data_IF_820189435517
#
_entry.id   IF_820189435517
#
_cell.length_a   1.000
_cell.length_b   1.000
_cell.length_c   1.000
_cell.angle_alpha   90.00
_cell.angle_beta   90.00
_cell.angle_gamma   90.00
#
_symmetry.space_group_name_H-M   'P 1'
#
loop_
_entity.id
_entity.type
_entity.pdbx_description
1 polymer ?
#
# COMPACT_ATOMS: atom_id res chain seq x y z
N UNK A 1 -3.33 17.39 -20.64
CA UNK A 1 -2.32 17.41 -21.56
C UNK A 1 -1.88 16.38 -21.43
N UNK A 2 -1.72 15.13 -22.47
CA UNK A 2 -0.45 14.38 -22.17
C UNK A 2 1.37 14.69 -22.52
N UNK A 3 1.94 14.67 -21.78
CA UNK A 3 3.23 14.77 -21.95
C UNK A 3 3.76 13.88 -22.61
N UNK A 4 4.26 13.76 -23.79
CA UNK A 4 4.69 13.05 -24.80
C UNK A 4 6.32 12.04 -24.33
N UNK A 5 5.69 11.07 -23.94
CA UNK A 5 7.09 10.03 -23.83
C UNK A 5 6.52 8.86 -22.40
N UNK A 6 5.02 9.34 -21.91
CA UNK A 6 4.77 8.13 -20.33
C UNK A 6 4.23 6.91 -21.25
N UNK A 7 4.45 5.94 -20.66
CA UNK A 7 3.95 4.69 -21.39
C UNK A 7 2.20 4.72 -20.73
N UNK A 8 1.27 4.63 -22.12
CA UNK A 8 -0.18 3.87 -21.75
C UNK A 8 -0.10 3.21 -21.18
N UNK A 9 -1.88 2.66 -20.65
CA UNK A 9 -2.17 1.13 -20.08
C UNK A 9 -1.91 0.40 -21.28
N UNK A 10 -2.05 0.47 -22.77
CA UNK A 10 -1.63 -0.56 -23.25
C UNK A 10 -0.38 -1.09 -23.58
N UNK A 11 0.60 -0.22 -23.41
CA UNK A 11 1.92 -0.19 -23.03
C UNK A 11 2.74 -1.26 -21.61
N UNK A 12 1.63 -1.27 -21.29
CA UNK A 12 2.34 -2.11 -19.80
C UNK A 12 1.02 -2.93 -19.57
N UNK A 13 -0.20 -2.73 -19.87
CA UNK A 13 -1.06 -4.22 -19.39
C UNK A 13 -0.72 -5.65 -19.80
N UNK A 14 0.25 -5.92 -20.75
CA UNK A 14 0.92 -7.15 -21.03
C UNK A 14 1.72 -7.46 -19.72
N UNK A 15 2.21 -6.81 -18.96
CA UNK A 15 2.44 -6.87 -17.11
C UNK A 15 1.51 -7.86 -16.30
N UNK A 16 0.79 -8.14 -16.32
CA UNK A 16 -0.73 -8.50 -16.07
C UNK A 16 -0.52 -9.95 -16.36
N UNK A 17 0.06 -10.42 -17.11
CA UNK A 17 0.41 -12.30 -17.62
C UNK A 17 1.21 -12.73 -16.58
N UNK A 18 2.07 -11.70 -15.75
CA UNK A 18 3.13 -12.15 -14.53
C UNK A 18 2.37 -13.53 -13.80
N UNK A 19 3.49 -14.29 -13.58
CA UNK A 19 3.22 -15.27 -12.70
C UNK A 19 2.87 -14.58 -11.20
N UNK A 20 1.13 -14.99 -10.40
CA UNK A 20 1.15 -14.71 -9.42
C UNK A 20 2.02 -14.66 -8.37
N UNK A 21 2.89 -15.87 -7.97
CA UNK A 21 3.69 -16.33 -7.49
C UNK A 21 5.29 -15.47 -7.71
N UNK A 22 5.39 -14.64 -8.56
CA UNK A 22 6.62 -14.08 -9.08
C UNK A 22 5.97 -12.54 -8.72
N UNK A 23 4.65 -11.91 -8.67
CA UNK A 23 4.12 -10.72 -8.18
C UNK A 23 4.06 -10.78 -6.77
N UNK A 24 3.91 -11.69 -6.13
CA UNK A 24 3.75 -11.83 -4.55
C UNK A 24 5.16 -11.98 -4.16
N UNK A 25 6.46 -12.63 -4.66
CA UNK A 25 7.69 -12.42 -4.29
C UNK A 25 8.23 -11.17 -3.96
N UNK A 26 7.67 -10.16 -5.23
CA UNK A 26 8.28 -9.04 -5.77
C UNK A 26 7.51 -8.00 -5.15
N UNK A 27 6.63 -7.69 -4.95
CA UNK A 27 6.01 -6.64 -4.84
C UNK A 27 6.00 -6.09 -3.15
N UNK A 28 6.61 -5.20 -3.31
CA UNK A 28 7.42 -4.21 -1.83
C UNK A 28 7.02 -2.98 -1.87
N UNK A 29 6.98 -2.16 -0.69
CA UNK A 29 6.58 -0.68 -0.70
C UNK A 29 7.90 -0.01 -1.90
N UNK A 30 7.49 0.61 -2.88
CA UNK A 30 8.31 1.39 -3.70
C UNK A 30 7.97 2.72 -2.73
N UNK A 31 8.63 3.56 -2.25
CA UNK A 31 9.07 4.90 -2.19
C UNK A 31 9.60 5.88 -2.62
N UNK A 32 10.21 5.60 -3.62
CA UNK A 32 11.00 6.31 -4.71
C UNK A 32 10.16 6.49 -6.04
N UNK A 33 9.85 7.75 -5.98
CA UNK A 33 8.85 7.56 -7.33
C UNK A 33 9.16 8.85 -8.61
N UNK A 34 9.65 8.20 -9.52
CA UNK A 34 9.69 9.82 -10.93
C UNK A 34 8.44 10.52 -10.81
N UNK A 35 8.76 11.53 -11.01
CA UNK A 35 7.45 12.84 -10.75
C UNK A 35 6.70 12.96 -12.73
N UNK A 36 7.43 11.62 -13.18
CA UNK A 36 6.57 11.62 -14.56
C UNK A 36 4.81 11.36 -14.25
N UNK A 37 4.48 11.67 -15.41
CA UNK A 37 2.95 11.86 -15.14
C UNK A 37 2.27 10.00 -15.44
N UNK A 38 1.61 9.76 -14.47
CA UNK A 38 0.96 8.18 -15.00
C UNK A 38 -0.48 8.38 -15.57
N UNK A 39 -0.65 7.59 -16.51
CA UNK A 39 -1.81 7.48 -17.69
C UNK A 39 -2.90 6.86 -16.43
N UNK A 40 -3.80 7.73 -16.42
CA UNK A 40 -5.11 7.58 -15.28
C UNK A 40 -5.90 6.30 -15.90
N UNK A 41 -5.55 5.59 -17.18
CA UNK A 41 -6.28 4.35 -17.18
C UNK A 41 -5.23 3.08 -16.86
N UNK A 42 -4.14 3.22 -16.37
CA UNK A 42 -3.29 2.67 -15.55
C UNK A 42 -3.54 2.68 -14.23
N UNK A 43 -3.96 3.68 -13.13
CA UNK A 43 -3.87 3.56 -12.02
C UNK A 43 -5.66 3.23 -11.70
N UNK A 44 -6.97 3.31 -12.93
CA UNK A 44 -8.25 3.03 -12.77
C UNK A 44 -8.21 1.78 -12.92
N UNK A 45 -7.12 0.64 -13.96
CA UNK A 45 -7.00 -0.93 -14.08
C UNK A 45 -6.70 -1.29 -12.69
N UNK A 46 -6.04 -1.05 -11.97
CA UNK A 46 -4.86 -1.14 -10.79
C UNK A 46 -5.82 -1.34 -9.75
N UNK A 47 -6.95 -0.24 -9.62
CA UNK A 47 -8.34 -0.02 -8.83
C UNK A 47 -9.21 -1.10 -9.13
N UNK A 48 -9.51 -1.73 -10.59
CA UNK A 48 -10.80 -2.54 -10.65
C UNK A 48 -9.76 -3.97 -10.47
N UNK A 49 -8.36 -4.02 -10.63
CA UNK A 49 -7.82 -5.44 -10.08
C UNK A 49 -8.23 -5.61 -8.79
N UNK A 50 -7.92 -4.56 -8.25
CA UNK A 50 -8.35 -4.29 -7.04
C UNK A 50 -9.69 -4.74 -5.97
N UNK A 51 -11.07 -4.40 -7.00
CA UNK A 51 -11.98 -4.31 -6.90
C UNK A 51 -12.56 -6.34 -6.80
N UNK A 52 -11.74 -6.98 -7.17
CA UNK A 52 -11.80 -8.59 -7.10
C UNK A 52 -11.45 -9.05 -5.90
N UNK A 53 -11.18 -8.12 -4.96
CA UNK A 53 -11.33 -8.70 -2.98
C UNK A 53 -12.59 -8.55 -2.76
N UNK A 54 -12.37 -9.98 -2.33
CA UNK A 54 -13.68 -10.02 -1.46
C UNK A 54 -14.02 -9.21 -0.03
N UNK A 55 -15.13 -8.80 0.08
CA UNK A 55 -15.97 -8.16 0.91
C UNK A 55 -16.65 -8.54 1.81
N UNK A 56 -16.91 -8.16 3.19
CA UNK A 56 -18.18 -8.89 4.52
C UNK A 56 -19.40 -8.54 3.63
N UNK A 57 -20.18 -9.68 3.37
CA UNK A 57 -21.15 -9.71 2.93
C UNK A 57 -21.60 -9.38 1.42
N UNK A 58 -20.71 -9.16 0.78
CA UNK A 58 -20.05 -8.43 -0.54
C UNK A 58 -20.92 -7.22 -0.77
N UNK A 59 -20.83 -6.54 0.91
CA UNK A 59 -21.43 -5.11 0.59
C UNK A 59 -20.28 -4.42 -0.39
N UNK A 60 -18.83 -4.74 -0.44
CA UNK A 60 -18.51 -3.98 -1.66
C UNK A 60 -18.35 -1.84 -1.58
N UNK A 61 -17.94 -1.90 0.17
CA UNK A 61 -18.49 -0.20 0.39
C UNK A 61 -17.06 0.15 -0.10
N UNK A 62 -16.39 0.20 -0.42
CA UNK A 62 -14.95 1.04 -1.09
C UNK A 62 -15.71 2.35 -1.88
N UNK A 63 -14.62 3.34 -1.86
CA UNK A 63 -14.43 4.41 -2.60
C UNK A 63 -12.96 4.44 -2.56
N UNK A 64 -13.08 5.34 -3.98
CA UNK A 64 -11.41 5.14 -4.42
C UNK A 64 -11.32 6.90 -4.80
N UNK A 65 -10.40 7.84 -3.82
CA UNK A 65 -10.37 9.16 -4.77
C UNK A 65 -8.46 9.08 -5.22
N UNK A 66 -8.71 9.06 -6.46
CA UNK A 66 -7.40 9.80 -7.54
C UNK A 66 -7.18 10.81 -7.34
N UNK A 67 -6.05 11.17 -6.37
CA UNK A 67 -5.70 12.80 -6.11
C UNK A 67 -4.20 13.07 -7.29
N UNK A 68 -4.99 13.97 -7.80
CA UNK A 68 -3.37 14.68 -8.64
C UNK A 68 -3.26 15.98 -8.79
N UNK A 69 -4.29 16.81 -7.93
CA UNK A 69 -4.62 18.38 -7.99
C UNK A 69 -3.17 18.21 -6.77
N UNK A 70 -2.35 19.36 -6.98
CA UNK A 70 -1.22 19.55 -6.34
C UNK A 70 -1.66 20.41 -4.67
N UNK A 71 -2.56 20.82 -4.70
CA UNK A 71 -3.31 21.79 -3.52
C UNK A 71 -3.27 20.86 -2.75
N UNK A 72 -4.24 19.70 -2.79
CA UNK A 72 -4.48 18.62 -2.20
C UNK A 72 -3.33 17.61 -2.06
N UNK A 73 -2.53 17.27 -2.58
CA UNK A 73 -1.21 16.59 -2.53
C UNK A 73 -0.38 17.24 -1.48
N UNK A 74 -0.15 18.61 -1.52
CA UNK A 74 0.77 19.18 -0.47
C UNK A 74 0.26 19.35 1.17
N UNK A 75 -1.55 19.32 0.88
CA UNK A 75 -2.11 19.26 2.34
C UNK A 75 -1.95 18.16 2.98
N UNK A 76 -2.11 17.08 2.28
CA UNK A 76 -1.69 15.58 2.49
C UNK A 76 -0.37 15.32 3.07
N UNK A 77 0.66 15.83 2.27
CA UNK A 77 1.65 15.85 2.27
C UNK A 77 2.31 16.46 3.62
N UNK A 78 1.66 17.56 4.31
CA UNK A 78 2.20 18.68 5.33
C UNK A 78 1.69 17.53 6.46
N UNK A 79 0.77 17.22 6.20
CA UNK A 79 -0.05 16.22 7.22
C UNK A 79 1.13 14.88 7.65
N UNK A 80 1.58 14.35 6.45
CA UNK A 80 2.39 13.30 6.69
C UNK A 80 3.84 13.94 7.85
N UNK A 81 4.24 14.87 6.77
CA UNK A 81 5.56 15.71 7.58
C UNK A 81 5.07 16.16 9.06
N UNK A 82 4.66 16.60 9.76
CA UNK A 82 3.79 16.73 10.61
C UNK A 82 3.80 15.99 12.02
N UNK A 83 3.31 14.64 11.64
CA UNK A 83 3.04 12.95 11.99
C UNK A 83 4.56 12.61 12.28
N UNK A 84 5.08 12.68 11.11
CA UNK A 84 6.93 11.88 10.93
C UNK A 84 7.55 12.85 11.74
N UNK A 85 7.46 14.01 11.81
CA UNK A 85 8.26 15.02 12.79
C UNK A 85 8.56 14.00 14.20
N UNK A 86 7.84 13.62 14.92
CA UNK A 86 7.42 12.64 16.02
C UNK A 86 7.98 11.47 15.82
N UNK A 87 6.87 10.64 15.25
CA UNK A 87 6.68 9.40 15.11
C UNK A 87 8.32 8.84 14.32
N UNK A 88 8.54 9.50 13.90
CA UNK A 88 10.30 9.18 13.09
C UNK A 88 11.41 8.94 13.76
N UNK A 89 11.30 9.89 14.38
CA UNK A 89 12.45 9.89 15.94
C UNK A 89 12.33 8.65 16.60
N UNK A 90 10.95 8.64 16.92
CA UNK A 90 10.79 7.60 17.86
C UNK A 90 11.04 5.95 17.14
N UNK A 91 10.61 5.60 15.83
CA UNK A 91 11.20 4.76 15.23
C UNK A 91 12.84 4.72 14.80
N UNK A 92 13.45 5.63 14.59
CA UNK A 92 15.42 5.31 14.54
C UNK A 92 15.63 5.25 15.79
N UNK A 93 15.27 5.77 17.42
CA UNK A 93 15.62 5.36 18.51
C UNK A 93 15.15 3.25 18.53
N UNK A 94 14.07 3.06 18.01
CA UNK A 94 13.93 1.70 18.13
C UNK A 94 14.50 0.65 17.36
N UNK A 95 15.07 1.44 15.94
CA UNK A 95 15.96 0.72 14.85
C UNK A 95 17.18 1.08 15.17
N UNK A 96 17.51 1.65 16.11
CA UNK A 96 19.32 1.44 16.32
C UNK A 96 20.12 0.16 16.39
N UNK A 97 21.03 0.25 15.46
CA UNK A 97 22.24 -1.10 15.14
C UNK A 97 21.15 -1.98 14.18
N UNK A 98 20.07 -1.25 13.35
CA UNK A 98 19.88 -2.28 12.65
C UNK A 98 19.78 -1.58 11.08
N UNK A 99 20.64 -1.87 10.03
CA UNK A 99 20.83 -1.24 9.05
C UNK A 99 19.70 -2.13 8.22
N UNK A 100 18.81 -2.40 8.34
CA UNK A 100 17.72 -2.77 7.23
C UNK A 100 16.70 -1.76 7.37
N UNK A 101 16.46 -2.09 9.08
CA UNK A 101 15.75 -0.66 9.66
C UNK A 101 15.61 0.68 9.21
N UNK A 102 17.09 1.05 9.37
CA UNK A 102 17.73 2.60 9.01
C UNK A 102 17.79 2.61 7.26
N UNK A 103 18.07 1.97 6.08
CA UNK A 103 17.54 1.74 5.23
C UNK A 103 16.02 1.92 4.80
N UNK A 104 15.19 1.47 5.24
CA UNK A 104 13.71 1.72 5.51
C UNK A 104 12.84 2.91 5.84
N UNK A 105 13.83 3.77 6.80
CA UNK A 105 13.50 4.90 6.97
C UNK A 105 14.45 5.76 6.40
N UNK A 106 15.56 5.82 5.95
CA UNK A 106 15.76 6.56 5.32
C UNK A 106 15.08 6.63 3.62
N UNK A 107 14.45 5.42 3.11
CA UNK A 107 12.90 5.59 2.07
C UNK A 107 11.86 6.23 2.34
N UNK A 108 11.65 6.13 3.85
CA UNK A 108 10.51 7.23 4.64
C UNK A 108 10.51 8.52 4.05
N UNK A 109 11.82 8.84 4.85
CA UNK A 109 12.34 10.31 4.72
C UNK A 109 12.20 10.93 3.68
N UNK A 110 12.95 9.96 2.42
CA UNK A 110 12.37 10.66 1.02
C UNK A 110 11.24 10.62 0.58
N UNK A 111 10.00 9.78 1.14
CA UNK A 111 8.57 9.45 0.52
C UNK A 111 8.08 10.66 1.14
N UNK A 112 8.48 11.24 2.66
CA UNK A 112 7.72 12.33 3.27
C UNK A 112 8.20 13.60 3.16
N UNK A 113 8.89 13.65 2.65
CA UNK A 113 9.26 15.14 2.12
C UNK A 113 9.24 15.24 0.60
N UNK A 114 8.84 14.19 -0.73
CA UNK A 114 8.99 14.11 -1.70
C UNK A 114 7.21 13.95 -2.42
N UNK A 115 5.90 13.93 -1.22
CA UNK A 115 5.26 12.84 -1.66
C UNK A 115 4.46 14.08 -2.25
N UNK A 116 4.33 15.51 -2.22
CA UNK A 116 3.55 15.80 -3.31
C UNK A 116 4.03 16.30 -4.52
N UNK A 117 5.52 15.55 -4.79
CA UNK A 117 6.14 15.88 -5.88
C UNK A 117 5.14 14.08 -6.92
N UNK A 118 4.66 13.05 -6.48
CA UNK A 118 4.35 12.21 -6.73
C UNK A 118 3.73 12.09 -7.34
N UNK A 119 3.33 11.64 -8.81
CA UNK A 119 2.02 11.84 -10.07
C UNK A 119 0.84 11.53 -9.46
N UNK A 120 0.52 10.53 -8.76
CA UNK A 120 -0.72 10.30 -8.15
C UNK A 120 -1.34 9.71 -6.63
N UNK A 121 -1.57 10.57 -6.21
CA UNK A 121 -2.09 9.24 -4.96
C UNK A 121 -3.47 9.02 -4.63
N UNK A 122 -3.68 7.32 -4.70
CA UNK A 122 -4.43 6.85 -4.84
C UNK A 122 -5.14 6.86 -2.60
N UNK A 123 -6.17 7.68 -2.57
CA UNK A 123 -6.84 7.50 -1.04
C UNK A 123 -7.90 6.49 -1.39
N UNK A 124 -7.63 5.03 -0.27
CA UNK A 124 -8.94 3.91 -0.19
C UNK A 124 -9.44 4.26 0.90
N UNK A 125 -10.87 4.30 0.75
CA UNK A 125 -11.84 4.77 1.70
C UNK A 125 -12.95 3.90 1.93
N UNK A 126 -13.67 3.49 3.27
CA UNK A 126 -14.74 2.62 3.10
C UNK A 126 -15.44 3.90 3.49
N UNK A 127 -17.29 3.24 2.84
CA UNK A 127 -18.50 3.79 3.17
C UNK A 127 -19.31 3.04 4.20
N UNK A 128 -19.76 3.87 5.23
CA UNK A 128 -20.74 3.04 5.97
C UNK A 128 -19.65 1.96 7.65
N UNK A 129 -20.38 1.71 7.74
CA UNK A 129 -20.05 0.67 9.16
C UNK A 129 -19.93 1.68 10.32
N UNK A 130 -19.85 3.34 10.80
CA UNK A 130 -20.02 3.15 11.95
C UNK A 130 -20.99 4.07 12.15
N UNK A 131 -21.60 3.94 13.14
CA UNK A 131 -22.26 5.10 14.27
C UNK A 131 -21.26 5.70 15.26
N UNK A 132 -21.32 7.60 14.51
CA UNK A 132 -19.80 8.10 14.71
C UNK A 132 -19.61 8.20 16.18
N UNK A 133 -20.58 7.93 17.36
CA UNK A 133 -20.41 8.45 18.90
C UNK A 133 -20.51 6.98 19.46
N UNK A 134 -20.20 5.96 18.98
CA UNK A 134 -20.30 4.65 19.57
C UNK A 134 -19.15 3.67 18.99
N UNK A 135 -18.10 3.32 20.48
CA UNK A 135 -17.25 2.22 20.26
C UNK A 135 -18.12 1.04 19.37
N UNK A 136 -17.21 0.23 18.08
CA UNK A 136 -17.80 -1.14 17.65
C UNK A 136 -16.81 -1.62 18.16
N UNK A 137 -17.93 -2.64 18.40
CA UNK A 137 -16.88 -3.93 18.88
C UNK A 137 -15.37 -4.20 17.98
N UNK A 138 -14.63 -4.65 18.63
CA UNK A 138 -12.91 -5.31 17.91
C UNK A 138 -13.35 -6.01 17.19
N UNK A 139 -14.33 -6.86 16.52
CA UNK A 139 -14.70 -7.78 15.52
C UNK A 139 -15.31 -7.02 14.50
N UNK A 140 -16.36 -5.96 14.67
CA UNK A 140 -16.87 -5.43 13.86
C UNK A 140 -15.75 -4.41 12.68
N UNK A 141 -15.09 -3.88 13.52
CA UNK A 141 -13.81 -2.86 13.03
C UNK A 141 -13.11 -3.81 12.14
N UNK A 142 -12.35 -5.25 12.75
CA UNK A 142 -11.62 -5.86 12.26
C UNK A 142 -12.16 -6.51 10.57
N UNK A 143 -13.42 -6.66 10.70
CA UNK A 143 -14.52 -7.05 9.57
C UNK A 143 -14.64 -6.20 8.38
N UNK A 144 -14.59 -4.91 9.39
CA UNK A 144 -14.64 -3.77 7.95
C UNK A 144 -13.11 -3.07 7.53
N UNK A 145 -12.22 -3.40 8.23
CA UNK A 145 -10.93 -2.93 7.52
C UNK A 145 -10.74 -4.11 6.58
N UNK A 146 -10.88 -5.54 6.78
CA UNK A 146 -10.67 -6.64 6.20
C UNK A 146 -11.29 -6.27 4.87
N UNK A 147 -11.90 -5.58 4.33
CA UNK A 147 -12.63 -5.67 3.22
C UNK A 147 -12.05 -4.50 2.28
N UNK A 148 -11.38 -3.47 3.06
CA UNK A 148 -10.32 -2.52 1.81
C UNK A 148 -9.18 -3.29 2.34
N UNK A 149 -7.98 -3.88 2.82
CA UNK A 149 -7.17 -4.07 2.55
C UNK A 149 -6.22 -5.12 1.53
N UNK A 150 -7.61 -5.92 1.87
CA UNK A 150 -7.32 -7.38 0.24
C UNK A 150 -7.25 -6.49 -1.16
N UNK A 151 -8.18 -5.36 -0.43
CA UNK A 151 -8.53 -4.78 -2.54
C UNK A 151 -7.10 -3.75 -2.51
N UNK A 152 -6.74 -3.70 -1.67
CA UNK A 152 -5.25 -2.61 -1.79
C UNK A 152 -4.25 -3.48 -1.85
N UNK A 153 -4.21 -4.96 -1.68
CA UNK A 153 -3.42 -5.66 -1.68
C UNK A 153 -2.69 -5.87 -3.13
N UNK A 154 -4.30 -6.24 -3.58
CA UNK A 154 -4.48 -6.59 -4.95
C UNK A 154 -3.93 -5.46 -6.17
N UNK A 155 -4.29 -4.11 -5.79
CA UNK A 155 -3.55 -3.00 -6.54
C UNK A 155 -2.40 -2.93 -6.50
N UNK A 156 -2.19 -3.04 -5.29
CA UNK A 156 -0.29 -3.39 -5.45
C UNK A 156 0.21 -4.54 -5.76
N UNK A 157 -0.53 -5.51 -6.14
CA UNK A 157 0.10 -6.57 -7.12
C UNK A 157 -0.23 -6.27 -8.25
N UNK A 158 -1.41 -5.72 -9.05
CA UNK A 158 -1.67 -5.26 -10.09
C UNK A 158 -0.48 -3.94 -10.75
N UNK A 159 -0.27 -3.19 -9.85
CA UNK A 159 0.71 -1.69 -10.22
C UNK A 159 2.35 -2.71 -10.41
N UNK A 160 2.79 -4.20 -8.88
CA UNK A 160 3.94 -4.19 -9.41
C UNK A 160 3.85 -5.28 -10.85
N UNK A 161 2.97 -5.74 -11.36
CA UNK A 161 2.89 -6.57 -12.72
C UNK A 161 2.98 -6.04 -13.75
N UNK A 162 2.57 -4.24 -13.76
CA UNK A 162 2.68 -3.29 -14.91
C UNK A 162 3.84 -2.40 -14.75
N UNK A 163 4.79 -2.70 -13.79
CA UNK A 163 5.71 -2.44 -13.60
C UNK A 163 5.78 -0.77 -12.76
N UNK A 164 4.39 -0.68 -12.42
CA UNK A 164 4.05 0.92 -11.52
C UNK A 164 4.74 0.86 -10.11
N UNK A 165 5.17 1.50 -9.76
CA UNK A 165 5.55 2.01 -8.15
C UNK A 165 4.94 2.31 -7.21
N UNK A 166 4.49 1.23 -6.44
CA UNK A 166 3.31 1.68 -5.26
C UNK A 166 3.54 1.20 -4.26
N UNK A 167 3.09 2.13 -3.13
CA UNK A 167 3.41 1.48 -1.39
C UNK A 167 2.52 1.90 -0.80
N UNK A 168 1.50 1.48 0.27
CA UNK A 168 0.75 1.43 1.08
C UNK A 168 1.14 2.50 2.69
N UNK A 169 0.64 3.66 2.82
CA UNK A 169 0.88 4.16 3.72
C UNK A 169 -0.48 5.45 4.69
N UNK A 170 -0.15 5.08 5.65
CA UNK A 170 -1.57 5.61 6.69
C UNK A 170 -1.28 6.92 7.30
N UNK A 171 0.30 7.08 7.39
CA UNK A 171 0.37 8.38 8.04
C UNK A 171 0.43 10.42 7.39
N UNK A 172 -0.30 9.94 6.08
CA UNK A 172 -0.98 11.45 5.81
C UNK A 172 -2.04 11.39 5.90
N UNK A 173 -3.13 10.26 6.71
CA UNK A 173 -4.18 10.29 7.24
C UNK A 173 -4.32 10.61 8.80
N UNK A 174 -3.36 11.00 9.36
CA UNK A 174 -3.27 10.38 11.10
C UNK A 174 -3.96 10.93 11.66
N UNK A 175 -4.56 12.56 11.32
CA UNK A 175 -5.95 13.40 11.71
C UNK A 175 -6.76 13.30 10.81
N UNK A 176 -7.69 12.27 10.96
CA UNK A 176 -9.30 11.77 9.93
C UNK A 176 -9.77 13.21 9.67
N UNK A 177 -10.51 13.56 11.03
CA UNK A 177 -11.07 15.29 10.23
C UNK A 177 -9.97 16.10 9.46
N UNK A 178 -8.97 16.04 9.90
CA UNK A 178 -8.18 17.42 8.58
C UNK A 178 -8.23 16.51 7.25
N UNK A 179 -7.72 14.87 7.31
CA UNK A 179 -8.06 13.83 6.04
C UNK A 179 -9.44 14.18 5.41
N UNK A 180 -10.52 14.10 5.92
CA UNK A 180 -11.81 14.34 5.09
C UNK A 180 -12.37 15.94 5.12
N UNK A 181 -11.83 16.99 5.62
CA UNK A 181 -11.73 18.29 4.89
C UNK A 181 -11.18 18.21 3.84
N UNK A 182 -9.91 17.63 3.49
CA UNK A 182 -8.79 17.83 2.74
C UNK A 182 -9.44 17.49 1.47
N UNK A 183 -9.98 16.28 1.12
CA UNK A 183 -10.76 15.76 0.51
C UNK A 183 -12.01 15.69 0.39
N UNK A 184 -12.58 16.47 1.02
CA UNK A 184 -14.13 16.76 0.71
C UNK A 184 -14.82 15.41 1.05
N UNK A 185 -14.46 14.53 1.98
CA UNK A 185 -15.56 13.82 1.94
C UNK A 185 -16.83 14.01 3.55
N UNK A 186 -17.40 13.02 3.15
CA UNK A 186 -19.07 12.85 4.21
C UNK A 186 -18.63 12.16 5.34
N UNK A 187 -19.50 12.41 6.30
CA UNK A 187 -19.31 11.96 7.22
C UNK A 187 -19.27 10.08 7.32
N UNK A 188 -20.12 9.81 6.30
CA UNK A 188 -20.21 8.46 6.44
C UNK A 188 -18.93 7.76 5.39
N UNK A 189 -17.58 8.44 5.25
CA UNK A 189 -17.15 8.01 4.12
C UNK A 189 -15.93 8.12 4.81
N UNK A 190 -14.88 6.66 5.56
CA UNK A 190 -13.77 7.07 6.17
C UNK A 190 -12.66 6.71 5.57
N UNK A 191 -11.30 7.54 5.39
CA UNK A 191 -10.29 7.35 4.31
C UNK A 191 -9.30 6.03 5.30
N UNK A 192 -8.85 5.37 5.08
CA UNK A 192 -7.92 4.05 5.69
C UNK A 192 -6.29 4.20 5.22
N UNK A 193 -6.10 4.25 3.73
CA UNK A 193 -4.83 4.79 3.55
C UNK A 193 -4.28 5.10 2.31
N UNK A 194 -3.44 5.78 2.10
CA UNK A 194 -2.78 6.26 0.81
C UNK A 194 -1.82 5.43 0.56
N UNK A 195 -2.26 5.38 -1.26
CA UNK A 195 -1.20 4.49 -1.75
C UNK A 195 -0.18 5.61 -3.01
N UNK A 196 0.55 6.00 -2.71
CA UNK A 196 1.08 6.41 -4.08
C UNK A 196 1.66 5.76 -4.91
N UNK A 197 1.73 6.52 -6.31
CA UNK A 197 1.25 5.67 -7.58
C UNK A 197 2.49 6.27 -8.78
N UNK A 198 3.18 5.30 -9.32
CA UNK A 198 4.60 6.39 -10.02
C UNK A 198 5.41 5.44 -10.96
N UNK A 199 5.69 5.95 -11.70
CA UNK A 199 6.97 5.20 -12.02
C UNK A 199 8.87 4.88 -11.01
N UNK A 200 8.65 3.83 -10.52
CA UNK A 200 10.18 3.77 -9.51
C UNK A 200 11.73 4.24 -10.12
N UNK A 201 11.87 4.34 -9.53
CA UNK A 201 13.43 5.72 -9.40
C UNK A 201 14.12 4.35 -9.33
N UNK A 202 13.84 3.01 -8.64
CA UNK A 202 14.72 1.49 -8.12
C UNK A 202 14.11 0.75 -9.11
N UNK A 203 14.79 -0.55 -8.58
CA UNK A 203 13.97 -1.86 -9.50
C UNK A 203 13.53 -2.64 -7.97
N UNK A 204 12.41 -3.60 -8.75
CA UNK A 204 11.96 -4.56 -8.00
C UNK A 204 13.19 -5.25 -7.54
N UNK A 205 12.70 -6.13 -6.27
CA UNK A 205 13.24 -7.32 -5.89
C UNK A 205 12.94 -8.12 -4.61
N UNK A 206 13.18 -9.03 -4.51
CA UNK A 206 12.54 -10.60 -3.77
C UNK A 206 12.31 -9.34 -2.17
N UNK A 207 11.03 -9.97 -1.46
CA UNK A 207 11.38 -8.86 -0.19
C UNK A 207 11.41 -10.42 0.79
N UNK A 208 12.29 -10.03 1.81
CA UNK A 208 12.67 -11.37 3.10
C UNK A 208 11.53 -11.44 3.99
N UNK A 209 10.97 -12.20 4.23
CA UNK A 209 10.24 -12.89 5.55
C UNK A 209 11.06 -13.52 6.25
N UNK A 210 9.91 -13.79 7.23
CA UNK A 210 10.40 -14.85 8.71
C UNK A 210 9.78 -16.57 7.60
N UNK A 211 10.85 -17.49 7.98
CA UNK A 211 10.25 -18.73 7.74
C UNK A 211 8.93 -19.01 8.16
N UNK A 212 8.33 -20.12 7.71
CA UNK A 212 6.96 -20.27 7.79
C UNK A 212 6.74 -20.95 9.38
N UNK A 213 8.03 -21.48 9.84
CA UNK A 213 7.55 -22.33 11.04
C UNK A 213 7.84 -21.73 12.04
N UNK A 214 8.64 -20.36 12.31
CA UNK A 214 8.34 -19.12 13.05
C UNK A 214 7.11 -18.73 13.39
N UNK A 215 5.93 -18.65 12.52
CA UNK A 215 4.68 -17.99 12.59
C UNK A 215 3.49 -19.09 12.66
N UNK A 216 3.98 -20.35 11.82
CA UNK A 216 2.53 -21.22 12.16
C UNK A 216 2.40 -22.04 13.25
N UNK A 217 1.54 -21.93 13.78
CA UNK A 217 1.15 -23.02 15.36
C UNK A 217 -0.12 -24.23 14.69
N UNK A 218 0.49 -25.39 14.96
CA UNK A 218 -0.74 -26.06 15.03
C UNK A 218 -2.00 -26.19 16.30
N UNK A 219 -3.19 -26.03 15.84
CA UNK A 219 -4.28 -26.31 16.46
C UNK A 219 -4.41 -25.00 18.17
N UNK A 220 -2.82 -24.60 18.55
CA UNK A 220 -2.39 -24.15 19.55
C UNK A 220 -1.77 -23.20 19.29
N UNK A 221 -1.66 -21.66 20.33
CA UNK A 221 -0.57 -20.68 20.02
C UNK A 221 0.43 -21.67 21.08
N UNK A 222 1.59 -21.30 20.06
CA UNK A 222 3.32 -21.94 20.80
C UNK A 222 3.39 -23.02 20.54
N UNK A 223 3.01 -24.15 20.07
CA UNK A 223 2.71 -25.78 19.35
C UNK A 223 3.36 -25.32 17.98
N UNK A 224 4.69 -25.56 17.27
CA UNK A 224 5.15 -25.28 16.40
C UNK A 224 5.86 -26.01 16.03
N UNK A 225 5.18 -27.41 15.35
CA UNK A 225 5.99 -28.50 14.79
C UNK A 225 7.25 -28.29 13.51
N UNK A 226 6.32 -27.17 12.87
CA UNK A 226 7.43 -26.96 11.68
C UNK A 226 9.21 -26.07 12.05
N UNK A 227 9.02 -25.48 13.40
CA UNK A 227 10.23 -24.58 13.75
C UNK A 227 11.52 -25.43 13.64
N UNK A 228 12.76 -25.07 12.70
CA UNK A 228 13.46 -25.68 12.74
C UNK A 228 13.71 -27.13 12.28
N UNK A 229 12.72 -27.06 11.65
CA UNK A 229 12.77 -29.10 10.90
C UNK A 229 12.55 -28.56 9.32
N UNK A 230 13.12 -28.98 8.14
CA UNK A 230 13.91 -28.08 6.87
C UNK A 230 12.67 -27.71 6.26
N UNK A 231 12.95 -27.26 5.11
CA UNK A 231 12.63 -26.52 4.44
C UNK A 231 11.00 -27.31 3.70
N UNK A 232 10.16 -26.92 3.82
CA UNK A 232 9.00 -27.17 3.30
C UNK A 232 9.40 -26.22 2.19
N UNK A 233 9.97 -27.09 0.95
CA UNK A 233 10.31 -27.00 -0.49
C UNK A 233 9.40 -25.38 -1.16
N UNK A 234 9.73 -24.50 -0.68
CA UNK A 234 9.25 -23.14 -1.31
C UNK A 234 10.76 -22.73 -2.15
N UNK A 235 12.00 -23.83 -2.38
CA UNK A 235 12.46 -23.52 -3.98
C UNK A 235 11.99 -24.06 -5.06
N UNK A 236 10.79 -23.19 -5.33
CA UNK A 236 10.80 -23.66 -6.68
C UNK A 236 11.92 -22.38 -7.13
N UNK A 237 12.99 -22.69 -7.65
CA UNK A 237 14.15 -21.98 -8.43
C UNK A 237 13.30 -21.33 -9.33
N UNK A 238 13.06 -19.97 -9.52
CA UNK A 238 12.92 -19.22 -10.89
C UNK A 238 14.37 -19.50 -11.07
N UNK A 239 14.38 -20.89 -12.33
CA UNK A 239 15.63 -20.99 -13.02
C UNK A 239 15.42 -19.28 -13.98
N UNK A 240 16.86 -19.06 -14.25
CA UNK A 240 16.53 -17.25 -14.91
C UNK A 240 16.73 -18.07 -16.59
N UNK A 241 15.59 -17.60 -17.27
CA UNK A 241 15.40 -17.70 -18.99
C UNK A 241 16.05 -16.08 -19.29
#
# INVERSE_FOLDING_TARGET
MRVAGSPTLSDVEGGLAMPLLEAMLTQRAIRRLRPDPLDDAIVLRCIEIGLKAPTSSNGQNWEWIIVKDQAVKEKLAAQYRQVWAIYGRAMRRRGRGDDSAARTLDAVDWQVTHLAEMPVLVVACLRGGRVPLLPQPPLVESSYYGSIYPSVQNLLLAARAMGVGAGLITLPLWSVTAARRILGLPTSVRPCCVVPMGWPVGRYGPTTRKPVGDVAHLDRFGRRPWRGGGEVAAQTALAPG
#
